data_IF_365163084465
#
_entry.id   IF_365163084465
#
_cell.length_a   1.000
_cell.length_b   1.000
_cell.length_c   1.000
_cell.angle_alpha   90.00
_cell.angle_beta   90.00
_cell.angle_gamma   90.00
#
_symmetry.space_group_name_H-M   'P 1'
#
loop_
_entity.id
_entity.type
_entity.pdbx_description
1 polymer ?
#
# COMPACT_ATOMS: atom_id res chain seq x y z
N UNK A 1 27.13 35.70 -40.15
CA UNK A 1 25.43 34.62 -40.30
C UNK A 1 25.93 34.03 -39.37
N UNK A 2 25.04 33.85 -37.89
CA UNK A 2 25.33 32.76 -37.06
C UNK A 2 24.49 31.66 -37.12
N UNK A 3 24.90 30.19 -37.05
CA UNK A 3 23.76 29.54 -37.11
C UNK A 3 23.39 29.32 -35.76
N UNK A 4 21.98 29.49 -35.59
CA UNK A 4 21.27 28.84 -34.38
C UNK A 4 21.45 27.12 -34.65
N UNK A 5 21.53 26.21 -33.61
CA UNK A 5 21.79 25.29 -33.07
C UNK A 5 20.04 24.73 -32.66
N UNK A 6 18.75 24.63 -32.91
CA UNK A 6 17.75 24.37 -32.47
C UNK A 6 18.34 22.36 -31.67
N UNK A 7 18.03 23.05 -30.34
CA UNK A 7 18.09 21.58 -29.70
C UNK A 7 16.75 21.04 -29.22
N UNK A 8 16.80 20.32 -30.57
CA UNK A 8 15.29 19.37 -30.05
C UNK A 8 15.61 18.64 -28.79
N UNK A 9 14.91 18.68 -27.25
CA UNK A 9 14.43 18.20 -26.59
C UNK A 9 13.83 16.80 -27.28
N UNK A 10 13.80 15.53 -27.36
CA UNK A 10 13.17 14.44 -27.41
C UNK A 10 12.99 14.17 -26.59
N UNK A 11 11.42 13.95 -26.07
CA UNK A 11 10.88 13.47 -24.68
C UNK A 11 10.88 12.48 -24.84
N UNK A 12 11.82 11.72 -24.32
CA UNK A 12 10.96 9.89 -23.79
C UNK A 12 9.60 9.65 -23.36
N UNK A 13 9.11 9.02 -24.52
CA UNK A 13 7.73 8.70 -24.02
C UNK A 13 7.85 7.76 -22.49
N UNK A 14 6.76 8.53 -21.69
CA UNK A 14 6.60 8.19 -20.37
C UNK A 14 6.37 6.46 -20.48
N UNK A 15 7.52 5.40 -20.21
CA UNK A 15 7.26 4.11 -20.14
C UNK A 15 5.76 3.55 -20.24
N UNK A 16 5.24 3.19 -21.25
CA UNK A 16 3.99 2.61 -21.07
C UNK A 16 3.69 1.26 -19.87
N UNK A 17 3.54 1.29 -18.65
CA UNK A 17 3.49 -0.02 -18.09
C UNK A 17 3.05 -1.16 -18.67
N UNK A 18 4.09 -1.81 -18.91
CA UNK A 18 4.02 -3.35 -19.15
C UNK A 18 2.83 -4.19 -18.49
N UNK A 19 1.84 -4.78 -19.10
CA UNK A 19 0.91 -5.65 -18.26
C UNK A 19 1.07 -6.39 -17.49
N UNK A 20 1.14 -6.33 -16.21
CA UNK A 20 2.17 -7.05 -15.28
C UNK A 20 0.60 -7.82 -14.97
N UNK A 21 1.48 -9.36 -15.10
CA UNK A 21 0.19 -9.98 -15.19
C UNK A 21 -0.12 -10.47 -13.45
N UNK A 22 -1.97 -10.61 -13.72
CA UNK A 22 -2.49 -10.46 -12.48
C UNK A 22 -2.76 -11.94 -11.81
N UNK A 23 -2.16 -12.48 -12.17
CA UNK A 23 -1.77 -13.97 -11.59
C UNK A 23 -0.44 -14.43 -11.11
N UNK A 24 -0.26 -15.19 -10.31
CA UNK A 24 1.20 -15.41 -9.80
C UNK A 24 1.09 -17.45 -9.28
N UNK A 25 0.93 -17.91 -10.04
CA UNK A 25 0.72 -19.56 -9.88
C UNK A 25 1.67 -19.97 -8.96
N UNK A 26 1.15 -20.59 -7.77
CA UNK A 26 2.06 -21.57 -6.87
C UNK A 26 1.90 -20.65 -5.57
N UNK A 27 1.51 -19.07 -5.83
CA UNK A 27 1.83 -18.46 -4.69
C UNK A 27 0.23 -17.65 -4.09
N UNK A 28 0.17 -17.85 -3.08
CA UNK A 28 -1.20 -16.90 -2.29
C UNK A 28 -1.04 -14.98 -2.78
N UNK A 29 0.27 -14.71 -2.89
CA UNK A 29 0.05 -13.51 -3.49
C UNK A 29 -0.82 -13.57 -4.97
N UNK A 30 -1.61 -12.65 -5.24
CA UNK A 30 -2.22 -12.21 -6.81
C UNK A 30 -1.36 -12.13 -7.84
N UNK A 31 -0.52 -11.27 -7.44
CA UNK A 31 0.19 -10.91 -8.50
C UNK A 31 1.96 -11.14 -7.99
N UNK A 32 3.15 -11.52 -8.29
CA UNK A 32 4.22 -11.31 -8.46
C UNK A 32 4.83 -9.57 -7.98
N UNK A 33 5.67 -9.01 -7.37
CA UNK A 33 6.31 -8.29 -6.63
C UNK A 33 6.32 -7.46 -7.97
N UNK A 34 6.55 -6.38 -8.43
CA UNK A 34 7.06 -5.15 -9.58
C UNK A 34 7.64 -4.42 -9.09
N UNK A 35 9.09 -4.42 -9.61
CA UNK A 35 9.43 -2.61 -9.06
C UNK A 35 8.82 -2.00 -9.78
N UNK A 36 8.09 -0.31 -9.56
CA UNK A 36 7.50 0.17 -9.75
C UNK A 36 8.34 1.31 -10.02
N UNK A 37 9.09 1.76 -9.47
CA UNK A 37 10.45 2.51 -9.51
C UNK A 37 11.68 2.36 -8.87
N UNK A 38 12.87 2.44 -8.94
CA UNK A 38 13.86 1.85 -8.51
C UNK A 38 13.68 1.72 -6.87
N UNK A 39 13.97 0.83 -6.11
CA UNK A 39 13.30 0.56 -4.72
C UNK A 39 12.23 0.59 -4.30
N UNK A 40 10.99 1.02 -5.32
CA UNK A 40 9.86 0.15 -4.85
C UNK A 40 9.28 -0.45 -5.17
N UNK A 41 8.93 -1.61 -4.41
CA UNK A 41 8.24 -2.78 -5.19
C UNK A 41 6.35 -2.72 -4.72
N UNK A 42 5.67 -3.48 -5.31
CA UNK A 42 4.55 -3.58 -5.09
C UNK A 42 3.86 -4.92 -5.68
N UNK A 43 3.61 -5.84 -4.89
CA UNK A 43 2.46 -7.34 -5.06
C UNK A 43 0.97 -6.71 -5.12
N UNK A 44 0.47 -6.21 -6.63
CA UNK A 44 -0.40 -5.91 -6.94
C UNK A 44 -1.89 -6.96 -6.32
N UNK A 45 -2.32 -6.70 -6.05
CA UNK A 45 -3.94 -7.24 -5.38
C UNK A 45 -4.78 -7.27 -6.80
N UNK A 46 -5.81 -8.21 -6.83
CA UNK A 46 -7.10 -8.22 -7.43
C UNK A 46 -8.08 -7.31 -7.38
N UNK A 47 -8.79 -6.60 -8.13
CA UNK A 47 -9.61 -5.64 -8.45
C UNK A 47 -10.71 -6.37 -7.88
N UNK A 48 -11.13 -7.68 -7.90
CA UNK A 48 -12.45 -8.13 -7.02
C UNK A 48 -11.97 -8.40 -5.78
N UNK A 49 -13.17 -8.75 -5.43
CA UNK A 49 -13.40 -8.93 -3.57
C UNK A 49 -12.84 -10.23 -3.57
N UNK A 50 -12.56 -9.84 -1.79
CA UNK A 50 -11.24 -10.95 -1.59
C UNK A 50 -11.95 -12.65 -1.64
N UNK A 51 -11.88 -13.65 -2.49
CA UNK A 51 -12.29 -14.93 -2.69
C UNK A 51 -11.32 -15.64 -2.04
N UNK A 52 -11.79 -17.14 -2.38
CA UNK A 52 -10.60 -18.00 -1.78
C UNK A 52 -9.23 -18.33 -3.19
N UNK A 53 -10.36 -17.64 -4.40
CA UNK A 53 -9.31 -17.68 -5.68
C UNK A 53 -7.99 -16.65 -5.46
N UNK A 54 -8.28 -15.85 -4.88
CA UNK A 54 -7.00 -14.60 -4.72
C UNK A 54 -6.40 -14.51 -3.01
N UNK A 55 -6.87 -15.87 -2.45
CA UNK A 55 -6.31 -15.66 -1.19
C UNK A 55 -6.67 -14.12 -0.16
N UNK A 56 -7.45 -13.70 -0.42
CA UNK A 56 -7.85 -12.54 0.06
C UNK A 56 -7.09 -11.32 -0.15
N UNK A 57 -6.02 -11.61 -1.34
CA UNK A 57 -5.33 -10.34 -2.03
C UNK A 57 -5.76 -9.41 -2.18
N UNK A 58 -6.43 -8.61 -2.33
CA UNK A 58 -7.05 -7.52 -2.82
C UNK A 58 -6.69 -6.04 -2.76
N UNK A 59 -6.18 -5.96 -1.99
CA UNK A 59 -5.43 -4.80 -1.93
C UNK A 59 -3.56 -4.66 -2.75
N UNK A 60 -2.70 -3.50 -2.59
CA UNK A 60 -1.49 -3.52 -2.71
C UNK A 60 -0.55 -3.70 -1.52
N UNK A 61 0.13 -4.71 -1.76
CA UNK A 61 1.13 -5.11 -0.83
C UNK A 61 2.58 -4.82 -1.33
N UNK A 62 2.99 -3.29 -0.75
CA UNK A 62 4.19 -2.20 -0.95
C UNK A 62 5.67 -2.89 -0.45
N UNK A 63 6.53 -2.30 -0.89
CA UNK A 63 7.88 -2.13 -0.20
C UNK A 63 8.85 -1.36 -0.38
N UNK A 64 9.95 -0.83 0.44
CA UNK A 64 10.61 0.36 -0.01
C UNK A 64 12.57 -0.52 0.73
N UNK A 65 13.11 -0.60 -0.33
CA UNK A 65 14.82 -1.13 -0.14
C UNK A 65 15.12 0.21 -0.21
N UNK A 66 15.94 0.56 1.42
CA UNK A 66 16.47 1.68 1.58
C UNK A 66 18.18 1.86 1.75
N UNK A 67 18.59 0.88 1.53
CA UNK A 67 20.08 0.86 1.64
C UNK A 67 20.34 0.36 3.13
N UNK A 68 19.68 0.22 4.50
CA UNK A 68 19.52 0.00 5.53
C UNK A 68 18.86 -0.74 5.86
N UNK A 69 17.87 -1.07 5.24
CA UNK A 69 16.72 -1.93 5.79
C UNK A 69 15.20 -1.81 4.61
N UNK A 70 14.34 -2.60 5.14
CA UNK A 70 13.18 -3.10 3.75
C UNK A 70 12.04 -2.34 5.48
N UNK A 71 11.07 -1.26 4.62
CA UNK A 71 10.01 -0.85 5.01
C UNK A 71 8.73 -1.48 4.42
N UNK A 72 7.97 -2.03 4.75
CA UNK A 72 6.26 -2.51 4.19
C UNK A 72 5.87 -1.90 4.38
N UNK A 73 4.74 -1.68 3.42
CA UNK A 73 3.68 -0.91 3.49
C UNK A 73 2.13 -1.75 2.96
N UNK A 74 1.64 -2.41 4.62
CA UNK A 74 0.48 -3.45 4.33
C UNK A 74 0.69 -4.31 4.59
N UNK A 75 0.46 -5.14 5.62
CA UNK A 75 0.98 -6.26 6.47
C UNK A 75 0.07 -7.48 5.43
N UNK A 76 -1.10 -6.90 5.02
CA UNK A 76 -1.71 -8.14 3.87
C UNK A 76 -2.88 -9.16 4.83
N UNK A 77 -4.00 -9.70 3.92
CA UNK A 77 -4.83 -9.84 4.89
C UNK A 77 -4.42 -11.52 5.64
N UNK A 78 -3.67 -12.38 5.53
CA UNK A 78 -2.85 -13.52 6.54
C UNK A 78 -1.68 -13.07 6.38
N UNK A 79 -1.60 -13.92 7.52
CA UNK A 79 -0.39 -14.95 8.11
C UNK A 79 0.70 -15.31 6.73
N UNK A 80 0.10 -16.01 5.50
CA UNK A 80 0.43 -16.77 4.45
C UNK A 80 0.80 -15.89 3.26
N UNK A 81 0.04 -14.63 3.18
CA UNK A 81 0.29 -13.24 2.71
C UNK A 81 1.50 -12.42 2.76
N UNK A 82 1.51 -12.77 4.13
CA UNK A 82 2.50 -11.80 4.99
C UNK A 82 3.54 -12.56 4.34
N UNK A 83 4.10 -13.87 5.05
CA UNK A 83 4.92 -14.55 4.49
C UNK A 83 5.05 -15.01 3.08
N UNK A 84 4.50 -14.92 2.10
CA UNK A 84 5.10 -15.03 0.79
C UNK A 84 5.45 -13.27 0.51
N UNK A 85 4.87 -12.22 0.43
CA UNK A 85 5.79 -11.31 0.34
C UNK A 85 7.02 -11.01 0.97
N UNK A 86 7.11 -11.76 2.19
CA UNK A 86 8.44 -11.68 2.59
C UNK A 86 9.57 -12.69 2.32
N UNK A 87 9.15 -14.05 1.75
CA UNK A 87 9.92 -14.53 0.73
C UNK A 87 10.37 -13.88 -0.61
N UNK A 88 9.29 -12.91 -1.19
CA UNK A 88 9.45 -12.02 -2.50
C UNK A 88 10.28 -10.88 -2.06
N UNK A 89 10.62 -10.17 -1.00
CA UNK A 89 11.38 -9.12 -0.49
C UNK A 89 12.61 -10.05 0.02
N UNK A 90 13.03 -10.85 0.24
CA UNK A 90 14.43 -12.11 0.31
C UNK A 90 14.95 -12.23 -1.44
N UNK A 91 14.12 -12.54 -1.91
CA UNK A 91 14.63 -12.83 -3.58
C UNK A 91 15.35 -11.48 -3.93
N UNK A 92 14.86 -10.30 -3.84
CA UNK A 92 15.64 -9.33 -4.19
C UNK A 92 16.46 -8.51 -3.13
N UNK A 93 16.45 -8.65 -2.00
CA UNK A 93 17.60 -8.31 -1.46
C UNK A 93 18.12 -8.83 0.08
N UNK A 94 19.26 -8.79 0.69
CA UNK A 94 19.02 -9.56 2.10
C UNK A 94 18.92 -8.31 3.02
N UNK A 95 18.72 -7.06 2.66
CA UNK A 95 18.19 -6.16 4.00
C UNK A 95 16.88 -6.77 4.57
N UNK A 96 17.26 -6.41 6.10
CA UNK A 96 16.10 -7.35 6.97
C UNK A 96 14.71 -5.83 6.96
N UNK A 97 13.72 -6.75 6.81
CA UNK A 97 12.44 -5.88 7.15
C UNK A 97 12.72 -5.22 8.75
N UNK A 98 12.28 -4.14 8.43
CA UNK A 98 12.68 -2.90 9.77
C UNK A 98 11.06 -1.98 10.12
N UNK A 99 10.32 -1.91 9.41
CA UNK A 99 9.26 -1.85 9.83
C UNK A 99 7.88 -2.23 9.06
N UNK A 100 6.63 -2.18 9.44
CA UNK A 100 5.56 -2.31 8.95
C UNK A 100 4.97 -0.86 8.90
N UNK A 101 4.11 -0.46 7.68
CA UNK A 101 3.51 0.36 7.76
C UNK A 101 1.98 0.24 7.75
N UNK A 102 0.86 0.45 8.49
CA UNK A 102 -0.72 -0.23 7.51
C UNK A 102 -1.02 1.56 7.30
N UNK A 103 -1.69 1.09 6.05
CA UNK A 103 -2.04 2.07 5.69
C UNK A 103 -3.83 2.56 6.34
N UNK A 104 -4.33 1.93 6.86
CA UNK A 104 -5.99 1.58 7.76
C UNK A 104 -6.17 0.53 8.49
N UNK A 105 -6.89 0.58 9.22
CA UNK A 105 -7.76 -0.58 10.36
C UNK A 105 -8.23 -1.30 9.54
N UNK A 106 -8.55 -2.07 8.34
CA UNK A 106 -9.02 -2.94 8.09
C UNK A 106 -8.18 -4.23 7.63
N UNK A 107 -8.91 -5.19 7.73
CA UNK A 107 -8.65 -7.19 7.56
C UNK A 107 -6.98 -7.07 6.26
N UNK A 108 -7.23 -6.27 5.62
CA UNK A 108 -6.35 -6.87 4.09
C UNK A 108 -5.01 -6.06 4.59
N UNK A 109 -5.54 -4.66 5.11
CA UNK A 109 -3.98 -4.27 5.76
C UNK A 109 -3.06 -4.56 6.96
N UNK A 110 -3.95 -5.18 7.98
CA UNK A 110 -4.01 -5.32 9.25
C UNK A 110 -3.70 -7.01 9.57
N UNK A 111 -4.39 -8.08 9.10
CA UNK A 111 -4.52 -9.23 9.43
C UNK A 111 -3.43 -10.24 9.33
N UNK A 112 -2.34 -9.59 8.50
CA UNK A 112 -0.90 -10.27 8.59
C UNK A 112 0.08 -9.54 9.56
N UNK A 113 -0.38 -8.78 10.50
CA UNK A 113 0.35 -8.33 11.47
C UNK A 113 0.83 -9.20 12.27
N UNK A 114 0.46 -10.40 12.46
CA UNK A 114 1.17 -11.36 13.75
C UNK A 114 2.26 -12.49 12.96
N UNK A 115 1.86 -12.55 11.73
CA UNK A 115 3.48 -13.14 10.84
C UNK A 115 4.80 -11.56 11.17
N UNK A 116 4.74 -10.69 11.13
CA UNK A 116 5.47 -9.62 11.00
C UNK A 116 6.47 -9.39 13.10
N UNK A 117 5.49 -9.56 13.71
CA UNK A 117 5.16 -9.16 15.14
C UNK A 117 6.15 -10.57 15.43
N UNK A 118 5.87 -11.81 15.03
CA UNK A 118 6.28 -13.00 15.44
C UNK A 118 7.88 -12.97 14.58
N UNK A 119 8.17 -12.04 13.92
CA UNK A 119 9.50 -12.00 13.17
C UNK A 119 10.77 -10.35 14.20
N UNK A 120 9.47 -10.54 14.96
CA UNK A 120 10.37 -9.11 16.30
C UNK A 120 10.01 -8.02 14.97
N UNK A 121 9.39 -7.97 13.85
CA UNK A 121 9.31 -6.57 13.49
C UNK A 121 8.62 -5.43 14.06
N UNK A 122 8.59 -3.79 14.54
CA UNK A 122 7.68 -2.67 14.76
C UNK A 122 6.70 -2.81 13.82
N UNK A 123 5.78 -2.68 14.23
CA UNK A 123 4.47 -2.21 12.92
C UNK A 123 3.65 -0.92 13.37
N UNK A 124 3.46 0.04 12.78
CA UNK A 124 3.20 1.52 12.81
C UNK A 124 2.20 1.53 11.97
N UNK A 125 1.14 2.08 12.87
CA UNK A 125 -0.33 2.31 12.30
C UNK A 125 -0.54 3.85 12.71
N UNK A 126 -1.97 4.88 12.56
CA UNK A 126 -2.02 5.91 12.72
C UNK A 126 -3.09 5.23 14.35
N UNK A 127 -3.53 6.10 14.97
CA UNK A 127 -4.48 6.06 15.91
C UNK A 127 -5.55 5.15 15.87
N UNK A 128 -6.64 6.05 14.77
CA UNK A 128 -7.71 5.55 14.75
C UNK A 128 -7.41 4.21 13.09
N UNK A 129 -6.99 4.70 12.90
CA UNK A 129 -6.91 2.43 12.21
C UNK A 129 -6.47 1.67 13.61
N UNK A 130 -5.70 1.97 14.38
CA UNK A 130 -5.74 1.18 15.45
C UNK A 130 -6.98 0.59 16.13
N UNK A 131 -7.98 1.97 16.60
CA UNK A 131 -8.55 1.87 17.16
C UNK A 131 -10.31 1.00 16.51
N UNK A 132 -9.77 1.48 14.90
CA UNK A 132 -10.98 0.81 13.73
C UNK A 132 -10.78 -0.99 13.76
N UNK A 133 -9.50 -1.36 14.28
CA UNK A 133 -8.92 -2.66 13.58
C UNK A 133 -9.42 -3.29 15.26
N UNK A 134 -9.21 -2.44 16.46
CA UNK A 134 -9.57 -3.26 17.44
C UNK A 134 -10.89 -3.41 17.86
N UNK A 135 -12.02 -2.50 17.30
CA UNK A 135 -13.15 -3.03 17.18
C UNK A 135 -14.01 -3.99 16.37
N UNK A 136 -13.06 -4.20 14.67
CA UNK A 136 -13.50 -5.03 13.72
C UNK A 136 -12.64 -6.82 13.11
N UNK A 137 -11.34 -6.49 13.96
CA UNK A 137 -10.48 -7.91 13.54
C UNK A 137 -11.01 -9.04 13.85
N UNK A 138 -11.83 -9.48 15.06
CA UNK A 138 -12.73 -10.27 15.45
C UNK A 138 -13.35 -10.87 14.27
N UNK A 139 -14.33 -10.22 13.42
CA UNK A 139 -14.99 -10.33 12.66
C UNK A 139 -14.87 -10.20 11.41
N UNK A 140 -13.47 -9.32 11.15
CA UNK A 140 -12.57 -9.47 9.83
C UNK A 140 -11.86 -10.97 9.74
N UNK A 141 -11.02 -11.67 10.65
CA UNK A 141 -10.55 -12.68 10.75
C UNK A 141 -11.69 -13.94 10.97
N UNK A 142 -13.07 -13.75 11.20
CA UNK A 142 -14.02 -14.86 11.02
C UNK A 142 -14.24 -14.97 9.11
N UNK A 143 -14.21 -13.81 8.77
CA UNK A 143 -14.58 -13.39 7.44
C UNK A 143 -13.67 -14.03 6.71
N UNK A 144 -12.19 -13.92 6.77
CA UNK A 144 -10.84 -14.60 6.42
C UNK A 144 -11.21 -15.75 6.42
N UNK A 145 -11.50 -16.43 7.30
CA UNK A 145 -11.30 -18.01 7.15
C UNK A 145 -12.46 -18.37 6.65
N UNK A 146 -13.83 -17.59 6.58
CA UNK A 146 -14.88 -18.24 5.34
C UNK A 146 -14.32 -17.86 4.27
N UNK A 147 -13.49 -17.45 3.56
CA UNK A 147 -13.37 -17.80 2.57
C UNK A 147 -11.85 -17.81 1.65
N UNK A 148 -10.87 -17.53 2.84
CA UNK A 148 -9.95 -17.70 2.22
C UNK A 148 -9.22 -19.73 2.30
N UNK A 149 -9.93 -19.99 3.88
CA UNK A 149 -10.43 -21.51 4.43
C UNK A 149 -8.66 -21.91 4.80
N UNK A 150 -7.69 -22.54 4.23
CA UNK A 150 -6.33 -23.10 4.59
C UNK A 150 -5.58 -21.93 4.48
N UNK A 151 -5.89 -20.57 3.45
CA UNK A 151 -4.92 -19.95 3.69
C UNK A 151 -5.21 -18.90 4.54
N UNK A 152 -6.27 -18.58 5.56
CA UNK A 152 -6.54 -18.21 6.34
C UNK A 152 -5.60 -18.93 7.97
N UNK A 153 -4.76 -20.20 7.78
CA UNK A 153 -4.33 -21.09 8.84
C UNK A 153 -3.05 -20.28 9.13
N UNK A 154 -3.06 -20.15 10.66
CA UNK A 154 -1.87 -19.21 11.15
C UNK A 154 -2.07 -17.63 11.55
N UNK A 155 -3.34 -17.20 10.82
CA UNK A 155 -3.58 -15.67 11.34
C UNK A 155 -4.51 -15.82 12.47
N UNK A 156 -3.98 -14.54 13.43
CA UNK A 156 -3.86 -14.29 14.75
C UNK A 156 -4.16 -12.66 14.11
N UNK A 157 -4.78 -11.90 15.06
CA UNK A 157 -4.84 -10.43 15.45
C UNK A 157 -3.58 -10.22 16.08
N UNK A 158 -3.28 -9.53 15.96
CA UNK A 158 -1.52 -8.77 16.24
C UNK A 158 -2.03 -6.80 15.98
N UNK A 159 -2.08 -6.27 17.02
CA UNK A 159 -2.33 -4.73 17.20
C UNK A 159 -1.09 -3.80 16.91
N UNK A 160 -0.93 -3.07 15.79
CA UNK A 160 0.04 -2.81 15.75
C UNK A 160 1.05 -2.12 17.03
N UNK A 161 2.69 -2.08 16.63
CA UNK A 161 3.49 -1.53 18.14
C UNK A 161 3.51 0.17 18.81
N UNK A 162 3.36 0.33 17.67
CA UNK A 162 3.34 1.99 17.26
C UNK A 162 1.82 2.72 16.57
N UNK A 163 2.21 4.05 17.33
CA UNK A 163 0.97 4.61 16.54
C UNK A 163 1.57 6.23 16.41
N UNK A 164 0.86 6.48 15.49
CA UNK A 164 1.34 7.90 15.27
C UNK A 164 -0.28 8.58 14.83
N UNK A 165 -0.09 10.24 15.07
CA UNK A 165 -1.49 11.08 14.94
C UNK A 165 -1.55 11.76 13.48
N UNK A 166 -0.33 12.68 13.20
CA UNK A 166 -0.74 13.34 11.95
C UNK A 166 0.40 13.19 10.87
N UNK A 167 1.88 12.62 11.71
CA UNK A 167 2.44 12.57 10.79
C UNK A 167 4.00 12.34 11.48
N UNK A 168 4.74 11.12 10.72
CA UNK A 168 6.02 10.83 11.29
C UNK A 168 7.30 10.38 10.20
N UNK A 169 8.23 11.55 10.34
CA UNK A 169 8.93 10.93 9.52
C UNK A 169 10.36 10.10 9.80
N UNK A 170 10.62 9.17 9.48
CA UNK A 170 11.43 7.85 9.49
C UNK A 170 12.50 7.91 8.20
N UNK A 171 13.76 8.14 8.65
CA UNK A 171 15.14 7.63 8.09
C UNK A 171 15.67 7.05 7.92
N UNK A 172 15.90 6.00 7.02
CA UNK A 172 16.47 4.85 7.26
C UNK A 172 17.16 4.88 5.82
N UNK A 173 19.00 4.49 5.87
CA UNK A 173 19.87 4.83 4.61
C UNK A 173 19.79 6.23 4.11
N UNK A 174 19.68 6.17 3.17
CA UNK A 174 19.73 7.68 2.49
C UNK A 174 18.11 8.28 2.25
N UNK A 175 17.38 7.24 2.70
CA UNK A 175 15.65 7.60 2.25
C UNK A 175 15.47 8.25 3.44
N UNK A 176 14.71 9.00 3.06
CA UNK A 176 13.53 9.49 3.99
C UNK A 176 12.08 9.44 3.24
N UNK A 177 11.62 8.72 4.65
CA UNK A 177 10.04 8.32 4.28
C UNK A 177 8.84 8.67 5.13
N UNK A 178 7.71 9.71 4.82
CA UNK A 178 7.51 10.34 5.23
C UNK A 178 5.91 9.81 5.41
N UNK A 179 5.34 9.28 6.71
CA UNK A 179 4.45 8.58 7.04
C UNK A 179 3.17 9.62 7.40
N UNK A 180 2.13 10.01 6.61
CA UNK A 180 1.08 10.37 6.45
C UNK A 180 -0.58 10.71 6.83
N UNK A 181 -0.85 11.00 7.95
CA UNK A 181 -2.58 11.24 7.77
C UNK A 181 -3.02 12.59 7.39
N UNK A 182 -3.46 12.57 6.12
CA UNK A 182 -4.05 13.61 5.45
C UNK A 182 -4.92 13.75 5.96
N UNK A 183 -5.68 12.88 6.41
CA UNK A 183 -7.36 13.55 7.06
C UNK A 183 -8.17 11.81 6.74
N UNK A 184 -8.99 12.26 7.34
CA UNK A 184 -10.38 10.77 7.14
C UNK A 184 -10.82 10.88 6.00
N UNK A 185 -10.91 9.61 5.26
CA UNK A 185 -11.15 9.43 3.75
C UNK A 185 -12.00 8.36 3.38
N UNK A 186 -11.36 7.13 3.24
CA UNK A 186 -12.02 5.82 2.74
C UNK A 186 -12.56 5.51 4.80
N UNK A 187 -11.50 5.40 5.42
CA UNK A 187 -11.27 4.99 7.02
C UNK A 187 -10.86 5.98 8.09
N UNK A 188 -11.40 6.20 8.63
CA UNK A 188 -11.01 7.52 10.13
C UNK A 188 -9.55 7.43 9.46
N UNK A 189 -8.67 5.98 9.60
CA UNK A 189 -7.18 6.24 10.33
C UNK A 189 -6.27 5.96 8.58
N UNK A 190 -7.11 6.55 7.50
CA UNK A 190 -6.28 6.43 6.18
C UNK A 190 -4.76 6.91 6.33
N UNK A 191 -3.97 6.76 6.53
CA UNK A 191 -1.94 6.66 6.52
C UNK A 191 -1.68 6.74 4.70
N UNK A 192 -1.10 7.29 4.10
CA UNK A 192 -0.03 7.39 2.99
C UNK A 192 1.45 7.54 3.68
N UNK A 193 2.19 6.95 2.61
CA UNK A 193 3.47 6.63 2.76
C UNK A 193 4.22 7.54 1.63
N UNK A 194 4.94 8.93 1.86
CA UNK A 194 5.48 9.42 0.61
C UNK A 194 6.73 9.81 0.86
N UNK A 195 7.62 9.12 0.02
CA UNK A 195 9.27 9.80 -0.80
C UNK A 195 9.16 10.81 -1.29
N UNK A 196 9.12 11.90 -0.62
CA UNK A 196 9.90 13.09 -1.21
C UNK A 196 10.54 13.32 -2.66
N UNK A 197 12.04 12.42 -2.55
CA UNK A 197 12.95 12.13 -3.29
C UNK A 197 12.91 11.71 -4.46
N UNK A 198 11.77 11.26 -4.27
CA UNK A 198 11.13 10.26 -5.41
C UNK A 198 9.66 10.22 -6.38
N UNK A 199 9.74 12.06 -5.32
CA UNK A 199 7.86 12.00 -6.04
C UNK A 199 7.41 10.60 -6.50
N UNK A 200 7.05 10.01 -4.92
CA UNK A 200 6.24 8.65 -5.09
C UNK A 200 5.66 8.38 -4.12
N UNK A 201 4.61 8.13 -4.14
CA UNK A 201 2.86 8.07 -2.92
C UNK A 201 2.23 6.38 -2.93
N UNK A 202 2.90 6.03 -1.92
CA UNK A 202 2.20 4.78 -1.55
C UNK A 202 0.52 5.62 -1.23
N UNK A 203 -0.33 5.66 -1.33
CA UNK A 203 -1.22 6.17 -0.99
C UNK A 203 -2.36 5.46 -0.52
N UNK A 204 -2.48 3.58 -0.38
CA UNK A 204 -3.12 3.09 0.50
C UNK A 204 -4.52 3.72 -0.09
N UNK A 205 -5.66 3.15 0.55
CA UNK A 205 -7.72 3.87 0.49
C UNK A 205 -7.46 5.04 0.22
N UNK A 206 -6.87 6.29 0.22
CA UNK A 206 -7.08 7.85 -0.41
C UNK A 206 -7.27 7.48 -1.70
N UNK A 207 -6.68 6.67 -2.38
CA UNK A 207 -6.86 6.48 -4.33
C UNK A 207 -7.29 4.92 -4.53
N UNK A 208 -7.74 4.84 -5.71
CA UNK A 208 -8.14 3.88 -6.55
C UNK A 208 -7.73 3.57 -7.69
N UNK A 209 -7.69 2.69 -8.14
CA UNK A 209 -7.40 2.20 -9.58
C UNK A 209 -7.84 1.38 -10.30
N UNK A 210 -8.29 1.48 -11.49
CA UNK A 210 -9.38 0.39 -12.12
C UNK A 210 -10.20 0.09 -11.40
N UNK A 211 -11.17 0.37 -10.47
CA UNK A 211 -11.84 0.09 -9.67
C UNK A 211 -12.37 1.27 -8.97
N UNK A 212 -14.04 1.44 -8.79
CA UNK A 212 -14.38 2.20 -7.95
C UNK A 212 -14.21 2.16 -6.02
N UNK A 213 -14.13 3.13 -5.33
CA UNK A 213 -13.94 2.75 -4.16
C UNK A 213 -15.54 2.55 -3.39
N UNK A 214 -15.13 1.27 -2.45
CA UNK A 214 -16.48 1.17 -1.78
C UNK A 214 -16.94 2.42 -0.59
N UNK A 215 -17.51 2.82 -0.97
CA UNK A 215 -18.11 3.42 0.31
C UNK A 215 -19.32 2.29 1.75
N UNK A 216 -18.59 2.66 2.78
CA UNK A 216 -19.16 2.32 3.76
C UNK A 216 -19.91 3.13 4.73
N UNK A 217 -20.32 2.26 6.26
CA UNK A 217 -21.18 3.20 7.01
C UNK A 217 -19.74 4.78 7.84
N UNK A 218 -18.68 3.89 8.03
CA UNK A 218 -17.88 4.70 8.27
C UNK A 218 -16.98 5.71 7.11
N UNK A 219 -17.48 5.79 6.30
CA UNK A 219 -16.71 6.27 4.96
C UNK A 219 -17.28 8.05 5.16
N UNK A 220 -16.41 9.14 5.96
CA UNK A 220 -16.72 10.68 5.59
C UNK A 220 -16.69 10.86 4.21
N UNK A 221 -17.48 10.52 2.87
CA UNK A 221 -17.30 11.05 1.62
C UNK A 221 -17.13 12.32 1.53
N UNK A 222 -17.44 13.67 2.31
CA UNK A 222 -17.41 15.18 2.28
C UNK A 222 -16.14 15.27 2.53
N UNK A 223 -15.87 14.56 3.98
CA UNK A 223 -13.96 14.64 4.35
C UNK A 223 -12.99 13.83 3.34
N UNK A 224 -13.41 12.89 2.49
CA UNK A 224 -12.49 12.75 1.43
C UNK A 224 -12.26 13.52 0.61
N UNK A 225 -13.42 13.97 -0.33
CA UNK A 225 -12.97 15.14 -0.95
C UNK A 225 -12.22 15.92 -0.65
N UNK A 226 -12.48 16.50 0.38
CA UNK A 226 -11.87 17.75 0.76
C UNK A 226 -10.12 17.47 1.17
N UNK A 227 -9.97 16.12 2.08
CA UNK A 227 -8.83 15.94 2.13
C UNK A 227 -8.18 15.84 0.55
N UNK A 228 -8.55 14.82 -0.49
CA UNK A 228 -8.39 14.96 -1.88
C UNK A 228 -7.90 16.06 -2.41
N UNK A 229 -8.74 17.12 -2.55
CA UNK A 229 -8.22 18.85 -2.99
C UNK A 229 -7.57 19.02 -2.25
N UNK A 230 -7.53 19.69 -1.24
CA UNK A 230 -6.64 20.23 -0.18
C UNK A 230 -5.13 20.02 0.17
N UNK A 231 -5.04 18.35 0.43
CA UNK A 231 -4.04 17.85 0.67
C UNK A 231 -3.36 16.94 -0.28
N UNK A 232 -4.04 16.17 -0.42
CA UNK A 232 -3.57 14.85 -1.23
C UNK A 232 -2.96 15.29 -2.79
N UNK A 233 -3.75 16.40 -3.74
CA UNK A 233 -3.41 17.00 -5.11
C UNK A 233 -1.94 17.66 -5.02
N UNK A 234 -2.15 18.24 -3.76
CA UNK A 234 -0.74 19.40 -3.64
C UNK A 234 0.48 18.51 -3.38
N UNK A 235 0.29 17.64 -3.11
CA UNK A 235 1.74 17.02 -3.33
C UNK A 235 2.13 16.83 -4.15
N UNK A 236 1.57 16.73 -5.59
CA UNK A 236 1.13 16.61 -6.66
C UNK A 236 2.37 15.20 -7.29
N UNK A 237 1.98 14.19 -6.71
CA UNK A 237 3.15 12.85 -6.61
C UNK A 237 3.11 12.62 -7.85
N UNK A 238 4.18 12.14 -8.49
CA UNK A 238 5.10 11.50 -10.28
C UNK A 238 4.03 10.22 -9.87
N UNK A 239 4.61 9.54 -9.15
CA UNK A 239 3.93 8.32 -9.39
C UNK A 239 3.15 7.85 -7.97
N UNK A 240 2.51 7.44 -8.14
CA UNK A 240 0.93 6.73 -7.07
C UNK A 240 0.81 5.17 -7.36
N UNK A 241 1.31 4.39 -6.07
CA UNK A 241 0.53 2.87 -5.99
C UNK A 241 -0.48 3.33 -4.94
N UNK A 242 -1.93 2.87 -5.52
CA UNK A 242 -2.92 2.97 -5.13
C UNK A 242 -3.53 2.34 -4.02
N UNK A 243 -4.57 2.05 -2.96
CA UNK A 243 -4.72 1.19 -2.31
C UNK A 243 -5.16 -0.64 -3.06
N UNK A 244 -5.83 -0.07 -4.30
CA UNK A 244 -6.05 -0.88 -5.15
C UNK A 244 -5.90 -0.73 -6.42
N UNK A 245 -5.92 -1.56 -7.20
CA UNK A 245 -5.37 -1.24 -8.76
C UNK A 245 -4.05 -1.46 -9.14
N UNK A 246 -3.31 -1.15 -10.71
CA UNK A 246 -1.95 -1.07 -10.77
C UNK A 246 -1.31 0.44 -10.41
N UNK A 247 0.05 0.43 -10.14
CA UNK A 247 0.70 1.75 -9.80
C UNK A 247 0.07 2.67 -11.19
N UNK A 248 0.36 4.13 -10.94
CA UNK A 248 -0.18 4.61 -11.96
C UNK A 248 0.56 6.30 -11.17
N UNK A 249 -0.29 7.36 -11.90
CA UNK A 249 -0.01 8.64 -11.33
C UNK A 249 -1.33 9.48 -11.04
N UNK A 250 -0.85 10.91 -10.55
CA UNK A 250 -1.96 11.44 -9.73
C UNK A 250 -2.99 11.89 -11.24
N UNK A 251 -2.68 12.21 -12.36
CA UNK A 251 -4.50 12.37 -12.81
C UNK A 251 -5.44 11.05 -12.90
N UNK A 252 -4.65 9.52 -13.18
CA UNK A 252 -5.45 8.38 -13.33
C UNK A 252 -5.89 8.21 -12.06
N UNK A 253 -5.60 8.39 -10.59
CA UNK A 253 -6.15 7.57 -9.49
C UNK A 253 -6.98 8.81 -9.50
N UNK A 254 -7.10 10.61 -9.91
CA UNK A 254 -8.49 11.72 -9.92
C UNK A 254 -8.89 10.75 -10.33
N UNK A 255 -8.88 10.42 -11.83
CA UNK A 255 -10.51 9.75 -12.44
C UNK A 255 -10.89 8.74 -11.79
N UNK A 256 -10.61 7.91 -11.15
CA UNK A 256 -11.14 6.78 -10.80
C UNK A 256 -11.50 7.26 -9.00
N UNK A 257 -11.20 8.01 -8.47
CA UNK A 257 -11.54 8.17 -6.73
C UNK A 257 -11.92 9.54 -6.80
N UNK A 258 -11.56 10.08 -7.30
CA UNK A 258 -12.69 12.00 -7.45
C UNK A 258 -13.91 11.76 -8.47
N UNK A 259 -13.88 11.66 -9.74
CA UNK A 259 -14.53 12.24 -10.89
C UNK A 259 -15.85 10.40 -11.38
#
# INVERSE_FOLDING_TARGET
MRALAFLTLLATPAAAWEDIPDTYPGSVLYAKPVEVIPHVFSAIGATAPPTYENAGHNNNLSFIITGDGVVVVNSGASWKLAEALHAEIRAVTDQPVKLVVNENGQGHSMLGNGYWAAQGVPILAHEDAVAEFEEDSAQGLAALKSYAKEDAEGTTVAIPTETFTDHKTITMGEVTIEVLHLGPAHSPGDTQVWIPQWSMMIAGDIAFHERLPPIFEGTCTLCWIETWETKFVPLNPTYVIPGHGHPTNLAQVTRYTRD
#
